data_IF_760941907296
#
_entry.id   IF_760941907296
#
_cell.length_a   1.000
_cell.length_b   1.000
_cell.length_c   1.000
_cell.angle_alpha   90.00
_cell.angle_beta   90.00
_cell.angle_gamma   90.00
#
_symmetry.space_group_name_H-M   'P 1'
#
loop_
_entity.id
_entity.type
_entity.pdbx_description
1 polymer ?
#
# COMPACT_ATOMS: atom_id res chain seq x y z
N UNK A 1 -7.81 -39.44 39.68
CA UNK A 1 -7.93 -38.31 40.70
C UNK A 1 -8.08 -37.33 39.43
N UNK A 2 -9.26 -36.29 40.14
CA UNK A 2 -10.38 -35.62 40.02
C UNK A 2 -10.14 -34.00 39.58
N UNK A 3 -10.39 -33.58 38.56
CA UNK A 3 -10.47 -32.30 37.81
C UNK A 3 -11.18 -31.36 39.26
N UNK A 4 -11.40 -29.86 39.14
CA UNK A 4 -12.31 -28.88 38.08
C UNK A 4 -11.20 -27.86 37.78
N UNK A 5 -11.02 -27.41 36.58
CA UNK A 5 -12.62 -26.30 36.17
C UNK A 5 -13.06 -25.45 36.88
N UNK A 6 -12.32 -23.82 36.54
CA UNK A 6 -13.10 -23.32 38.07
C UNK A 6 -14.08 -21.94 36.91
N UNK A 7 -15.31 -22.33 37.53
CA UNK A 7 -15.79 -20.37 37.32
C UNK A 7 -16.70 -20.09 35.97
N UNK A 8 -17.86 -20.36 35.96
CA UNK A 8 -19.25 -20.10 35.18
C UNK A 8 -19.14 -18.58 36.11
N UNK A 9 -20.03 -17.31 35.11
CA UNK A 9 -20.26 -16.05 35.37
C UNK A 9 -21.68 -16.46 34.85
N UNK A 10 -22.79 -16.85 35.51
CA UNK A 10 -24.31 -16.49 35.15
C UNK A 10 -24.73 -15.36 35.76
N UNK A 11 -25.29 -14.53 35.16
CA UNK A 11 -25.68 -13.39 35.22
C UNK A 11 -27.60 -14.18 35.32
N UNK A 12 -28.43 -13.51 36.20
CA UNK A 12 -29.69 -13.60 36.71
C UNK A 12 -30.87 -13.10 35.70
N UNK A 13 -31.76 -14.33 35.87
CA UNK A 13 -32.94 -13.86 34.95
C UNK A 13 -33.87 -12.66 35.10
N UNK A 14 -34.87 -12.65 34.07
CA UNK A 14 -35.30 -11.31 33.86
C UNK A 14 -36.83 -12.07 34.33
N UNK A 15 -37.62 -11.50 35.33
CA UNK A 15 -38.96 -12.19 35.59
C UNK A 15 -39.97 -11.48 34.78
N UNK A 16 -40.66 -11.78 33.80
CA UNK A 16 -41.48 -10.85 33.19
C UNK A 16 -42.98 -10.96 33.49
N UNK A 17 -43.25 -10.28 35.37
CA UNK A 17 -44.20 -9.18 35.28
C UNK A 17 -44.04 -8.11 36.35
N UNK A 18 -43.97 -7.23 36.05
CA UNK A 18 -44.45 -5.63 36.45
C UNK A 18 -44.54 -4.76 35.57
N UNK A 19 -46.05 -4.40 35.24
CA UNK A 19 -46.53 -3.23 34.54
C UNK A 19 -47.66 -3.02 34.22
N UNK A 20 -48.61 -3.53 34.84
CA UNK A 20 -50.19 -3.13 34.87
C UNK A 20 -50.70 -2.01 35.61
N UNK A 21 -51.37 -1.34 34.88
CA UNK A 21 -52.20 0.01 35.60
C UNK A 21 -52.18 1.19 35.59
N UNK A 22 -51.71 2.04 34.67
CA UNK A 22 -52.12 3.47 34.61
C UNK A 22 -52.86 3.82 33.18
N UNK A 23 -54.06 3.70 33.43
CA UNK A 23 -55.37 3.96 32.58
C UNK A 23 -55.64 5.46 32.79
N UNK A 24 -55.53 6.72 31.94
CA UNK A 24 -56.51 7.44 31.48
C UNK A 24 -56.89 8.03 29.88
N UNK A 25 -57.63 8.28 30.06
CA UNK A 25 -58.15 8.31 28.38
C UNK A 25 -57.33 9.32 27.57
N UNK A 26 -56.35 9.63 26.50
CA UNK A 26 -55.99 10.50 25.10
C UNK A 26 -57.31 10.28 24.22
N UNK A 27 -58.37 10.93 24.21
CA UNK A 27 -59.36 11.32 23.21
C UNK A 27 -58.48 12.20 22.21
N UNK A 28 -57.43 11.81 21.63
CA UNK A 28 -57.21 12.41 20.20
C UNK A 28 -57.98 11.80 18.96
N UNK A 29 -58.99 11.71 18.75
CA UNK A 29 -59.92 11.76 17.92
C UNK A 29 -59.22 12.29 16.30
N UNK A 30 -58.24 11.07 15.93
CA UNK A 30 -57.83 11.14 14.79
C UNK A 30 -58.78 10.51 14.00
N UNK A 31 -59.81 11.13 13.36
CA UNK A 31 -60.47 10.37 12.58
C UNK A 31 -59.53 9.62 11.28
N UNK A 32 -60.28 8.07 11.86
CA UNK A 32 -59.55 6.91 10.60
C UNK A 32 -61.11 7.14 9.62
N UNK A 33 -60.46 7.33 8.61
CA UNK A 33 -60.79 7.35 7.56
C UNK A 33 -60.78 5.61 6.76
N UNK A 34 -62.10 5.33 6.38
CA UNK A 34 -62.26 4.10 5.92
C UNK A 34 -61.66 4.43 4.37
N UNK A 35 -59.94 4.19 4.27
CA UNK A 35 -59.23 4.17 3.46
C UNK A 35 -58.18 3.57 3.53
N UNK A 36 -57.73 2.16 4.37
CA UNK A 36 -56.89 1.06 4.39
C UNK A 36 -55.48 1.41 3.78
N UNK A 37 -54.76 2.58 3.58
CA UNK A 37 -53.82 3.15 2.67
C UNK A 37 -52.93 3.95 4.10
N UNK A 38 -51.50 3.31 4.20
CA UNK A 38 -50.82 4.42 4.82
C UNK A 38 -49.69 5.61 3.87
N UNK A 39 -50.57 6.79 3.79
CA UNK A 39 -49.56 7.57 3.11
C UNK A 39 -48.56 7.32 2.54
N UNK A 40 -48.16 6.30 1.57
CA UNK A 40 -46.51 6.27 1.67
C UNK A 40 -46.46 6.89 0.01
N UNK A 41 -47.32 8.17 -0.18
CA UNK A 41 -47.67 8.96 -1.14
C UNK A 41 -46.46 10.07 -1.11
N UNK A 42 -45.32 9.60 -1.27
CA UNK A 42 -44.49 10.97 -1.19
C UNK A 42 -43.18 10.71 -0.19
N UNK A 43 -42.90 9.19 0.16
CA UNK A 43 -41.33 9.27 0.03
C UNK A 43 -40.70 10.14 -1.38
N UNK A 44 -40.14 10.99 -1.48
CA UNK A 44 -40.18 11.71 -2.72
C UNK A 44 -39.20 10.68 -3.09
N UNK A 45 -39.42 10.15 -4.78
CA UNK A 45 -38.22 9.43 -5.27
C UNK A 45 -36.96 9.67 -5.42
N UNK A 46 -36.64 11.40 -5.69
CA UNK A 46 -35.73 12.23 -5.18
C UNK A 46 -34.84 11.67 -3.20
N UNK A 47 -35.71 11.81 -2.60
CA UNK A 47 -35.03 11.49 -1.70
C UNK A 47 -34.16 10.11 -1.60
N UNK A 48 -34.56 8.85 -1.94
CA UNK A 48 -34.40 7.77 -2.21
C UNK A 48 -32.91 7.48 -2.68
N UNK A 49 -32.94 8.37 -4.14
CA UNK A 49 -31.82 8.03 -5.03
C UNK A 49 -31.22 9.40 -4.30
N UNK A 50 -31.34 10.31 -3.68
CA UNK A 50 -30.31 10.84 -2.71
C UNK A 50 -29.76 10.13 -1.73
N UNK A 51 -30.47 9.26 -1.29
CA UNK A 51 -29.36 8.15 0.02
C UNK A 51 -28.71 7.13 -0.72
N UNK A 52 -29.16 6.89 -1.78
CA UNK A 52 -28.37 6.06 -2.51
C UNK A 52 -27.00 6.22 -3.26
N UNK A 53 -27.08 7.86 -3.54
CA UNK A 53 -25.78 8.59 -4.35
C UNK A 53 -24.99 9.07 -3.15
N UNK A 54 -25.56 9.05 -1.66
CA UNK A 54 -24.86 9.16 -0.95
C UNK A 54 -23.91 8.16 0.09
N UNK A 55 -24.69 6.90 -0.29
CA UNK A 55 -24.10 5.51 0.18
C UNK A 55 -22.79 5.05 -0.64
N UNK A 56 -23.45 5.51 -1.98
CA UNK A 56 -22.25 5.36 -2.54
C UNK A 56 -20.87 5.45 -2.50
N UNK A 57 -21.08 7.00 -2.76
CA UNK A 57 -20.11 8.09 -2.44
C UNK A 57 -19.78 7.70 -1.05
N UNK A 58 -20.08 7.30 0.11
CA UNK A 58 -19.64 7.15 1.67
C UNK A 58 -18.75 5.55 1.19
N UNK A 59 -19.14 4.78 0.64
CA UNK A 59 -18.35 3.22 -0.06
C UNK A 59 -17.52 3.81 -0.65
N UNK A 60 -17.08 4.62 -1.66
CA UNK A 60 -16.21 5.10 -2.83
C UNK A 60 -15.15 5.64 -2.05
N UNK A 61 -15.30 6.52 -0.51
CA UNK A 61 -14.50 7.02 0.07
C UNK A 61 -14.13 6.08 1.41
N UNK A 62 -14.72 4.79 1.68
CA UNK A 62 -14.01 4.20 2.41
C UNK A 62 -13.36 3.44 1.28
N UNK A 63 -13.20 2.89 0.35
CA UNK A 63 -12.65 1.86 -0.20
C UNK A 63 -10.83 2.96 -0.71
N UNK A 64 -11.07 3.87 -1.06
CA UNK A 64 -10.20 4.83 -1.33
C UNK A 64 -9.39 5.19 0.17
N UNK A 65 -9.94 5.44 1.50
CA UNK A 65 -9.16 5.51 2.53
C UNK A 65 -8.78 4.00 2.34
N UNK A 66 -9.30 2.68 2.22
CA UNK A 66 -8.45 1.30 2.67
C UNK A 66 -7.55 1.34 1.55
N UNK A 67 -7.15 1.49 0.55
CA UNK A 67 -6.31 1.60 -0.60
C UNK A 67 -5.59 2.69 -0.22
N UNK A 68 -5.95 3.47 0.12
CA UNK A 68 -4.57 4.43 0.82
C UNK A 68 -3.87 4.02 1.86
N UNK A 69 -4.45 3.81 3.12
CA UNK A 69 -3.84 2.70 3.76
C UNK A 69 -3.11 1.67 3.77
N UNK A 70 -3.35 1.19 2.95
CA UNK A 70 -2.97 -0.37 2.27
C UNK A 70 -1.72 0.41 1.42
N UNK A 71 -1.48 0.98 0.05
CA UNK A 71 -0.47 2.05 -0.02
C UNK A 71 0.11 2.70 0.56
N UNK A 72 0.11 2.75 1.90
CA UNK A 72 0.66 3.49 3.17
C UNK A 72 1.58 2.93 3.46
N UNK A 73 1.08 1.42 3.98
CA UNK A 73 1.91 0.69 4.40
C UNK A 73 3.14 0.34 3.83
N UNK A 74 2.77 -0.13 2.27
CA UNK A 74 3.58 -0.99 1.38
C UNK A 74 4.80 0.06 0.89
N UNK A 75 4.31 1.49 0.91
CA UNK A 75 5.14 2.40 0.81
C UNK A 75 6.56 2.67 1.91
N UNK A 76 5.89 2.30 3.22
CA UNK A 76 6.30 2.74 4.39
C UNK A 76 7.64 1.12 4.70
N UNK A 77 7.00 0.04 3.72
CA UNK A 77 7.95 -1.48 3.62
C UNK A 77 9.03 -1.06 2.85
N UNK A 78 8.72 -0.61 1.62
CA UNK A 78 9.28 -0.13 0.72
C UNK A 78 10.47 0.82 0.69
N UNK A 79 10.20 2.01 1.16
CA UNK A 79 10.88 2.97 2.08
C UNK A 79 11.94 2.34 2.67
N UNK A 80 11.18 1.59 3.81
CA UNK A 80 12.27 0.76 4.80
C UNK A 80 13.64 0.15 3.85
N UNK A 81 12.73 -0.99 3.19
CA UNK A 81 13.90 -1.82 2.01
C UNK A 81 14.64 -0.59 1.36
N UNK A 82 14.28 0.70 0.65
CA UNK A 82 14.83 1.30 0.06
C UNK A 82 15.81 1.60 0.86
N UNK A 83 15.63 2.22 2.26
CA UNK A 83 16.64 3.11 3.28
C UNK A 83 17.56 2.27 3.51
N UNK A 84 17.47 0.67 3.80
CA UNK A 84 18.78 -0.24 4.36
C UNK A 84 19.32 -0.82 2.72
N UNK A 85 18.85 -0.86 1.77
CA UNK A 85 19.94 -1.18 0.35
C UNK A 85 20.86 -0.09 0.21
N UNK A 86 20.18 1.64 0.52
CA UNK A 86 20.89 2.75 0.65
C UNK A 86 21.98 2.38 1.36
N UNK A 87 21.55 2.72 2.84
CA UNK A 87 22.27 2.26 3.57
C UNK A 87 23.56 1.25 3.13
N UNK A 88 23.15 0.08 3.05
CA UNK A 88 24.34 -0.90 3.04
C UNK A 88 24.86 -1.24 1.41
N UNK A 89 24.75 -0.10 0.85
CA UNK A 89 25.63 0.10 -0.26
C UNK A 89 26.52 1.21 0.10
N UNK A 90 25.79 2.29 0.91
CA UNK A 90 27.22 3.47 1.67
C UNK A 90 28.31 2.60 2.23
N UNK A 91 27.48 1.47 3.22
CA UNK A 91 28.41 1.28 4.28
C UNK A 91 29.63 0.10 2.97
N UNK A 92 29.01 -0.66 2.55
CA UNK A 92 29.95 -1.50 1.89
C UNK A 92 31.07 -1.00 0.82
N UNK A 93 30.62 0.29 0.54
CA UNK A 93 31.39 1.61 -0.07
C UNK A 93 32.93 2.00 0.88
N UNK A 94 32.10 2.43 1.80
CA UNK A 94 33.36 2.62 2.80
C UNK A 94 34.28 1.56 3.32
N UNK A 95 33.57 0.21 3.04
CA UNK A 95 34.25 -1.17 3.58
C UNK A 95 35.46 -1.29 2.99
N UNK A 96 34.72 -1.20 1.63
CA UNK A 96 35.88 -1.40 0.52
C UNK A 96 37.02 -0.12 0.25
N UNK A 97 36.50 1.10 0.29
CA UNK A 97 37.68 2.23 0.72
C UNK A 97 38.81 1.84 2.02
N UNK A 98 38.20 1.56 3.24
CA UNK A 98 38.77 1.20 4.12
C UNK A 98 40.10 -0.03 4.33
N UNK A 99 39.70 -1.51 3.43
CA UNK A 99 40.21 -2.41 2.71
C UNK A 99 41.08 -1.88 1.85
N UNK A 100 41.11 -0.64 1.31
CA UNK A 100 42.37 -0.66 0.46
C UNK A 100 43.43 0.14 0.95
N UNK A 101 43.03 1.24 1.50
CA UNK A 101 43.95 1.94 2.37
C UNK A 101 44.33 0.80 3.34
N UNK A 102 44.10 -0.40 4.03
CA UNK A 102 44.76 -1.15 4.86
C UNK A 102 45.85 -2.22 3.86
N UNK A 103 45.28 -2.37 2.65
CA UNK A 103 45.72 -3.29 1.83
C UNK A 103 47.08 -2.37 1.47
N UNK A 104 47.21 -0.89 1.29
CA UNK A 104 47.80 -0.03 0.68
C UNK A 104 49.07 -0.01 2.19
N UNK A 105 48.21 0.19 3.03
CA UNK A 105 49.22 -0.03 4.21
C UNK A 105 50.00 -1.14 4.37
N UNK A 106 49.66 -2.01 4.59
CA UNK A 106 50.01 -3.52 4.24
C UNK A 106 51.37 -3.64 3.78
N UNK A 107 51.13 -3.19 2.33
CA UNK A 107 52.19 -3.39 1.38
C UNK A 107 53.27 -2.50 1.46
N UNK A 108 52.98 -1.22 2.27
CA UNK A 108 54.30 -0.37 2.31
C UNK A 108 55.07 -0.74 3.95
N UNK A 109 54.59 -0.99 4.06
CA UNK A 109 55.58 -1.92 5.19
C UNK A 109 56.31 -2.57 4.83
N UNK A 110 56.31 -3.65 3.58
CA UNK A 110 57.12 -4.25 3.11
C UNK A 110 57.98 -4.00 1.93
N UNK A 111 57.07 -3.11 1.28
CA UNK A 111 57.77 -2.24 -0.02
C UNK A 111 57.67 -0.51 -0.21
N UNK A 112 58.60 -0.28 -0.76
CA UNK A 112 58.16 1.32 -0.95
C UNK A 112 56.86 1.72 -1.68
N UNK A 113 55.76 2.85 -0.60
CA UNK A 113 54.80 3.30 -0.58
C UNK A 113 53.91 3.64 -1.93
N UNK A 114 54.47 3.84 -2.99
CA UNK A 114 54.54 4.32 -4.33
C UNK A 114 54.18 2.98 -5.25
N UNK A 115 54.82 2.03 -4.64
CA UNK A 115 54.99 0.71 -5.46
C UNK A 115 53.83 -0.23 -4.94
N UNK A 116 53.88 -0.26 -3.60
CA UNK A 116 52.16 -0.26 -3.27
C UNK A 116 50.97 -0.01 -3.70
N UNK A 117 51.05 1.72 -3.90
CA UNK A 117 49.88 1.98 -4.41
C UNK A 117 49.58 1.72 -5.79
N UNK A 118 50.70 1.80 -6.59
CA UNK A 118 50.40 1.18 -7.78
C UNK A 118 50.17 -0.46 -8.54
N UNK A 119 50.32 -1.13 -6.91
CA UNK A 119 49.71 -2.62 -7.59
C UNK A 119 48.35 -2.47 -6.57
N UNK A 120 47.63 -1.34 -5.66
CA UNK A 120 46.20 -1.41 -5.41
C UNK A 120 45.87 -0.57 -6.43
N UNK A 121 46.46 0.31 -6.94
CA UNK A 121 45.96 0.69 -8.61
C UNK A 121 45.37 -0.19 -9.13
N UNK A 122 46.13 -1.34 -9.67
CA UNK A 122 46.32 -2.39 -11.06
C UNK A 122 45.16 -3.09 -9.68
N UNK A 123 44.97 -3.41 -8.89
CA UNK A 123 43.68 -4.58 -8.39
C UNK A 123 42.36 -3.60 -8.80
N UNK A 124 42.44 -2.38 -8.55
CA UNK A 124 40.88 -1.44 -8.93
C UNK A 124 41.03 -1.79 -10.26
N UNK A 125 42.09 -1.04 -11.04
CA UNK A 125 41.68 -0.92 -12.56
C UNK A 125 41.25 -2.56 -13.20
N UNK A 126 41.88 -3.78 -12.58
CA UNK A 126 41.14 -4.97 -12.85
C UNK A 126 39.80 -4.74 -12.37
N UNK A 127 39.20 -4.65 -11.42
CA UNK A 127 38.19 -4.29 -10.78
C UNK A 127 37.34 -3.82 -11.99
N UNK A 128 37.09 -2.45 -12.06
CA UNK A 128 36.56 -1.64 -13.10
C UNK A 128 36.49 -2.20 -14.46
N UNK A 129 37.56 -2.65 -14.54
CA UNK A 129 37.52 -3.38 -16.39
C UNK A 129 36.30 -4.65 -16.22
N UNK A 130 36.69 -5.25 -15.28
CA UNK A 130 35.71 -6.46 -15.16
C UNK A 130 34.03 -5.81 -14.92
N UNK A 131 33.69 -5.44 -14.11
CA UNK A 131 32.53 -4.87 -13.90
C UNK A 131 32.33 -3.77 -15.32
N UNK A 132 33.14 -2.93 -15.65
CA UNK A 132 32.61 -2.23 -17.10
C UNK A 132 31.90 -3.52 -17.83
N UNK A 133 32.76 -4.52 -18.34
CA UNK A 133 32.20 -5.72 -18.99
C UNK A 133 31.18 -6.29 -18.82
N UNK A 134 31.27 -6.77 -17.59
CA UNK A 134 29.91 -6.76 -17.09
C UNK A 134 28.40 -6.29 -17.17
N UNK A 135 28.92 -4.60 -16.75
CA UNK A 135 27.37 -3.61 -16.41
C UNK A 135 27.27 -3.38 -18.14
N UNK A 136 28.19 -3.50 -18.88
CA UNK A 136 28.19 -3.22 -20.81
C UNK A 136 27.35 -4.59 -21.27
N UNK A 137 27.72 -5.77 -20.67
CA UNK A 137 26.74 -7.08 -21.30
C UNK A 137 25.25 -6.93 -20.90
N UNK A 138 25.06 -6.34 -19.97
CA UNK A 138 23.74 -6.27 -18.89
C UNK A 138 22.95 -5.32 -19.53
N UNK A 139 23.55 -3.98 -19.73
CA UNK A 139 22.75 -2.98 -20.78
C UNK A 139 22.41 -3.55 -21.96
N UNK A 140 23.45 -4.17 -22.59
CA UNK A 140 22.72 -4.68 -23.90
C UNK A 140 21.84 -5.88 -23.87
N UNK A 141 21.07 -6.25 -22.89
CA UNK A 141 20.36 -6.91 -23.13
C UNK A 141 19.09 -6.30 -22.19
N UNK A 142 18.78 -4.84 -22.21
CA UNK A 142 17.34 -4.13 -22.17
C UNK A 142 17.32 -3.48 -23.10
N UNK A 143 16.34 -3.88 -23.61
CA UNK A 143 15.44 -3.59 -24.82
C UNK A 143 15.01 -2.05 -24.43
N UNK A 144 14.94 -0.60 -24.48
CA UNK A 144 14.16 -0.23 -23.87
C UNK A 144 13.12 0.29 -24.87
N UNK A 145 12.51 -0.11 -26.07
CA UNK A 145 11.84 -0.36 -26.31
C UNK A 145 9.99 -1.11 -26.34
N UNK A 146 8.99 -0.79 -25.59
CA UNK A 146 8.42 -1.58 -25.51
C UNK A 146 7.51 -1.68 -26.43
N UNK A 147 7.92 -3.01 -27.50
CA UNK A 147 7.83 -3.76 -28.95
C UNK A 147 6.35 -3.60 -29.22
N UNK A 148 5.40 -4.05 -28.62
CA UNK A 148 4.27 -4.23 -27.72
C UNK A 148 3.19 -2.67 -27.90
N UNK A 149 3.80 -1.68 -27.62
CA UNK A 149 3.22 -0.63 -26.96
C UNK A 149 2.90 0.23 -28.08
N UNK A 150 4.51 0.37 -28.79
CA UNK A 150 4.79 0.81 -30.24
C UNK A 150 4.05 0.27 -31.39
N UNK A 151 3.76 -0.47 -31.61
CA UNK A 151 2.68 -1.62 -32.59
C UNK A 151 1.39 -0.94 -32.03
N UNK A 152 1.10 -0.80 -31.03
CA UNK A 152 -0.25 -0.64 -30.55
C UNK A 152 -0.86 1.20 -31.15
N UNK A 153 0.17 1.80 -30.89
CA UNK A 153 0.20 3.42 -31.14
C UNK A 153 0.10 3.66 -32.66
N UNK A 154 1.09 2.48 -33.44
CA UNK A 154 1.35 3.00 -35.02
C UNK A 154 -0.58 3.02 -35.59
N UNK A 155 -1.19 2.03 -34.70
CA UNK A 155 -2.46 1.39 -35.33
C UNK A 155 -3.51 2.65 -35.10
N UNK A 156 -3.30 3.96 -34.34
CA UNK A 156 -4.15 4.56 -34.17
C UNK A 156 -4.05 5.99 -35.28
N UNK A 157 -3.38 6.31 -35.84
CA UNK A 157 -3.82 7.71 -36.61
C UNK A 157 -4.83 7.80 -37.42
N UNK A 158 -5.62 6.59 -37.41
CA UNK A 158 -6.93 7.05 -38.84
C UNK A 158 -8.62 7.55 -38.08
N UNK A 159 -8.06 7.24 -36.91
CA UNK A 159 -9.52 7.75 -35.95
C UNK A 159 -9.87 9.37 -35.18
N UNK A 160 -8.62 9.92 -35.36
CA UNK A 160 -8.94 11.50 -35.26
C UNK A 160 -8.53 12.44 -36.11
N UNK A 161 -9.05 12.20 -37.17
CA UNK A 161 -9.25 13.46 -38.44
C UNK A 161 -10.51 13.75 -38.57
N UNK A 162 -11.46 14.55 -37.60
CA UNK A 162 -12.59 14.98 -38.09
C UNK A 162 -12.72 15.51 -39.22
N UNK A 163 -13.53 14.79 -40.28
CA UNK A 163 -13.88 15.25 -41.91
C UNK A 163 -14.62 16.32 -41.55
N UNK A 164 -14.14 17.90 -42.00
CA UNK A 164 -14.46 18.88 -42.01
C UNK A 164 -15.01 19.00 -43.62
#
# INVERSE_FOLDING_TARGET
MSTPYGAHGEHPGVSPTDVSAAAAPHAGMGRQTEDGHPDVEGVPVGKLIGDVSRDLSTLMRQELALAKAELTVEAKKAGAGAGMLGGAGYAGHLTVLFLSLALWAALASAIPAGWAALIVALVWGVVAAVLFVLGRKRLKTVNPTPERTVETLQRVPDAVTPRS
#
